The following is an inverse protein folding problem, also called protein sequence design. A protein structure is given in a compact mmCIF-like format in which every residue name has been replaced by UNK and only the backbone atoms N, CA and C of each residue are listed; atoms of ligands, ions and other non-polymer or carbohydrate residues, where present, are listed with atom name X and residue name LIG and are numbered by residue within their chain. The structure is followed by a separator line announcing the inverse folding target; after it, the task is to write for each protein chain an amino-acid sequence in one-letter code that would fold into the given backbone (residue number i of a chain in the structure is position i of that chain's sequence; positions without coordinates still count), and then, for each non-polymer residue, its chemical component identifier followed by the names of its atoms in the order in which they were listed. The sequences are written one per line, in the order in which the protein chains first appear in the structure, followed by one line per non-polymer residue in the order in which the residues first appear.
data_IF_378160177257
#
_entry.id   IF_378160177257
#
_cell.length_a   1.000
_cell.length_b   1.000
_cell.length_c   1.000
_cell.angle_alpha   90.00
_cell.angle_beta   90.00
_cell.angle_gamma   90.00
#
_symmetry.space_group_name_H-M   'P 1'
#
loop_
_entity.id
_entity.type
_entity.pdbx_description
1 polymer ?
#
# COMPACT_ATOMS: atom_id res chain seq x y z
N UNK A 1 14.75 4.28 -2.04
CA UNK A 1 13.56 3.05 -1.87
C UNK A 1 12.55 4.03 -1.91
N UNK A 2 11.90 3.95 -3.03
CA UNK A 2 10.52 5.22 -3.06
C UNK A 2 9.36 4.26 -2.74
N UNK A 3 8.06 4.86 -1.97
CA UNK A 3 7.25 4.22 -1.36
C UNK A 3 5.92 5.07 -1.76
N UNK A 4 5.01 4.62 -1.81
CA UNK A 4 3.65 5.61 -2.49
C UNK A 4 3.02 4.66 -1.80
N UNK A 5 1.83 5.92 -0.96
CA UNK A 5 1.01 5.75 0.47
C UNK A 5 -0.28 6.18 0.01
N UNK A 6 -1.20 5.22 -0.23
CA UNK A 6 -2.63 5.84 -0.79
C UNK A 6 -3.56 5.60 0.48
N UNK A 7 -4.44 7.09 1.27
CA UNK A 7 -5.43 6.54 2.02
C UNK A 7 -6.20 7.70 2.15
N UNK A 8 -7.56 7.58 2.25
CA UNK A 8 -8.54 8.52 2.29
C UNK A 8 -8.23 9.28 3.40
N UNK A 9 -7.69 8.67 4.44
CA UNK A 9 -7.86 9.45 5.47
C UNK A 9 -6.16 9.94 5.82
N UNK A 10 -6.28 11.11 5.67
CA UNK A 10 -4.87 11.97 5.14
C UNK A 10 -4.48 12.50 6.42
N UNK A 11 -4.80 12.27 7.69
CA UNK A 11 -3.82 12.09 9.12
C UNK A 11 -3.07 10.90 9.00
N UNK A 12 -3.76 9.94 8.77
CA UNK A 12 -2.97 8.35 8.88
C UNK A 12 -1.95 8.20 7.82
N UNK A 13 -1.58 8.91 6.42
CA UNK A 13 -1.24 8.73 5.43
C UNK A 13 0.07 9.39 5.55
N UNK A 14 -0.23 11.05 6.31
CA UNK A 14 0.40 11.85 6.59
C UNK A 14 1.55 11.22 7.89
N UNK A 15 0.79 10.89 8.62
CA UNK A 15 1.33 9.82 9.71
C UNK A 15 2.87 8.99 9.08
N UNK A 16 2.38 7.91 8.34
CA UNK A 16 2.91 6.85 7.23
C UNK A 16 4.32 7.21 6.65
N UNK A 17 4.02 9.04 6.10
CA UNK A 17 4.98 9.12 5.46
C UNK A 17 5.79 9.77 6.09
N UNK A 18 5.63 10.45 7.40
CA UNK A 18 7.13 10.86 8.32
C UNK A 18 7.54 10.20 9.04
N UNK A 19 7.03 9.06 9.45
CA UNK A 19 7.79 7.86 9.74
C UNK A 19 8.81 6.89 8.50
N UNK A 20 8.19 7.22 7.50
CA UNK A 20 9.26 6.06 6.35
C UNK A 20 10.38 7.30 6.36
N UNK A 21 9.81 8.78 6.00
CA UNK A 21 10.85 9.19 5.84
C UNK A 21 11.72 10.20 6.74
N UNK A 22 12.09 9.85 7.92
CA UNK A 22 12.75 9.75 8.77
C UNK A 22 13.54 8.73 8.79
N UNK A 23 13.79 7.76 8.39
CA UNK A 23 14.04 6.24 7.67
C UNK A 23 15.17 6.50 6.69
N UNK A 24 14.90 7.74 5.79
CA UNK A 24 15.69 8.41 4.77
C UNK A 24 15.04 7.30 3.09
N UNK A 25 13.37 7.11 3.25
CA UNK A 25 12.57 6.54 2.18
C UNK A 25 11.99 7.90 1.66
N UNK A 26 11.92 7.89 0.75
CA UNK A 26 11.12 9.14 -0.46
C UNK A 26 10.10 8.52 -0.87
N UNK A 27 9.00 9.20 0.00
CA UNK A 27 7.56 9.26 -0.51
C UNK A 27 6.36 9.65 -0.81
N UNK A 28 5.52 9.24 -1.23
CA UNK A 28 4.83 10.23 -2.25
C UNK A 28 3.32 10.18 -1.99
N UNK A 29 2.21 10.88 -1.50
CA UNK A 29 1.01 10.01 -0.91
C UNK A 29 0.10 10.57 -2.24
N UNK A 30 -1.21 10.04 -1.85
CA UNK A 30 -2.27 9.99 -2.65
C UNK A 30 -3.49 9.36 -2.03
N UNK A 31 -4.66 10.02 -1.84
CA UNK A 31 -5.90 10.17 -1.43
C UNK A 31 -7.29 9.15 -1.87
N UNK A 32 -7.15 8.70 -3.12
CA UNK A 32 -7.71 7.78 -3.73
C UNK A 32 -6.85 6.87 -4.79
N UNK A 33 -7.57 6.06 -4.92
CA UNK A 33 -6.95 4.94 -5.73
C UNK A 33 -7.10 5.91 -7.54
N UNK A 34 -8.17 6.47 -7.90
CA UNK A 34 -7.19 7.31 -8.85
C UNK A 34 -6.19 7.70 -8.81
N UNK A 35 -6.00 9.03 -8.38
CA UNK A 35 -4.80 9.87 -8.13
C UNK A 35 -3.66 8.98 -7.64
N UNK A 36 -3.64 7.47 -6.67
CA UNK A 36 -2.58 7.01 -6.34
C UNK A 36 -1.97 6.39 -7.66
N UNK A 37 -3.01 5.51 -8.50
CA UNK A 37 -2.53 5.21 -10.43
C UNK A 37 -2.30 6.49 -11.10
N UNK A 38 -2.02 7.40 -10.62
CA UNK A 38 -1.47 8.50 -11.35
C UNK A 38 -0.33 8.84 -10.65
N UNK A 39 -0.18 8.94 -9.67
CA UNK A 39 1.06 9.29 -8.81
C UNK A 39 1.86 7.99 -8.89
N UNK A 40 1.15 6.80 -9.16
CA UNK A 40 2.46 5.27 -9.35
C UNK A 40 2.95 5.66 -11.11
N UNK A 41 1.78 6.50 -11.65
CA UNK A 41 2.78 6.54 -13.22
C UNK A 41 3.88 7.42 -13.34
N UNK A 42 4.11 8.47 -12.40
CA UNK A 42 5.07 9.42 -12.00
C UNK A 42 5.86 9.32 -11.16
N UNK A 43 5.93 8.58 -10.14
CA UNK A 43 6.44 8.47 -9.11
C UNK A 43 7.96 7.35 -9.15
N UNK A 44 7.11 6.23 -9.66
CA UNK A 44 7.50 4.78 -10.01
C UNK A 44 7.91 4.03 -8.93
N UNK A 45 6.91 3.56 -7.86
CA UNK A 45 7.14 3.43 -6.35
C UNK A 45 8.12 2.04 -6.82
N UNK A 46 8.93 1.59 -5.41
CA UNK A 46 9.25 0.48 -5.12
C UNK A 46 7.96 -0.62 -4.31
N UNK A 47 7.46 0.16 -3.47
CA UNK A 47 6.64 -0.52 -2.82
C UNK A 47 5.21 0.44 -2.80
N UNK A 48 4.12 -0.11 -2.62
CA UNK A 48 2.67 0.61 -2.77
C UNK A 48 2.29 0.26 -1.25
N UNK A 49 1.74 1.17 -0.17
CA UNK A 49 0.73 0.87 0.56
C UNK A 49 -0.09 1.43 0.40
N UNK A 50 -1.45 0.63 0.32
CA UNK A 50 -2.58 1.10 0.01
C UNK A 50 -3.77 0.75 1.22
N UNK A 51 -4.79 1.54 1.51
CA UNK A 51 -6.14 1.06 2.28
C UNK A 51 -7.08 0.64 1.17
N UNK A 52 -7.32 -0.67 1.27
CA UNK A 52 -8.50 -1.35 0.69
C UNK A 52 -9.66 -0.68 -0.38
N UNK A 53 -10.15 -0.03 0.71
CA UNK A 53 -11.69 0.80 0.49
C UNK A 53 -11.44 1.99 0.90
N UNK A 54 -11.79 2.71 -0.41
CA UNK A 54 -11.27 4.12 -0.73
C UNK A 54 -12.34 4.68 -1.62
N UNK A 55 -12.55 6.34 -1.75
CA UNK A 55 -13.51 6.61 -2.77
C UNK A 55 -13.00 6.27 -4.25
N UNK A 56 -14.05 6.52 -5.15
CA UNK A 56 -13.35 6.28 -6.25
C UNK A 56 -13.11 5.77 -6.96
N UNK A 57 -12.10 4.89 -6.52
CA UNK A 57 -11.29 3.82 -6.87
C UNK A 57 -10.78 3.04 -5.69
N UNK A 58 -10.83 1.42 -5.35
CA UNK A 58 -10.25 1.07 -4.69
C UNK A 58 -8.97 0.58 -4.47
N UNK A 59 -7.89 0.43 -3.76
CA UNK A 59 -7.02 0.07 -3.29
C UNK A 59 -6.78 -1.33 -4.37
N UNK A 60 -8.00 -1.86 -4.73
CA UNK A 60 -7.80 -3.65 -4.98
C UNK A 60 -7.75 -3.33 -6.41
N UNK A 61 -8.74 -2.10 -7.30
CA UNK A 61 -8.88 -1.67 -8.51
C UNK A 61 -7.43 -1.17 -8.89
N UNK A 62 -7.16 -0.04 -8.01
CA UNK A 62 -5.64 0.61 -8.19
C UNK A 62 -4.74 -0.61 -8.40
N UNK A 63 -4.50 -1.37 -7.79
CA UNK A 63 -3.35 -1.99 -7.62
C UNK A 63 -3.56 -3.03 -8.98
N UNK A 64 -4.59 -3.72 -9.09
CA UNK A 64 -4.68 -4.23 -10.65
C UNK A 64 -4.28 -3.43 -12.00
N UNK A 65 -4.41 -2.21 -11.90
CA UNK A 65 -3.98 -1.89 -12.92
C UNK A 65 -2.67 -1.47 -12.76
N UNK A 66 -1.92 -0.95 -11.47
CA UNK A 66 -0.44 -1.04 -11.16
C UNK A 66 0.14 -2.03 -11.55
N UNK A 67 -0.59 -2.99 -11.36
CA UNK A 67 0.17 -4.69 -11.51
C UNK A 67 0.23 -4.87 -13.21
N UNK A 68 -0.70 -4.21 -14.33
CA UNK A 68 -0.68 -4.46 -15.42
C UNK A 68 0.74 -3.73 -15.99
N UNK A 69 1.67 -2.75 -15.28
CA UNK A 69 2.88 -2.71 -15.60
C UNK A 69 4.05 -3.19 -14.96
N UNK A 70 3.75 -3.30 -13.42
CA UNK A 70 4.71 -4.08 -12.52
C UNK A 70 3.92 -5.24 -11.94
N UNK A 71 3.75 -6.81 -12.25
CA UNK A 71 3.12 -7.57 -11.71
C UNK A 71 3.59 -7.99 -10.08
N UNK A 72 5.01 -7.81 -10.26
CA UNK A 72 5.50 -7.93 -8.69
C UNK A 72 5.96 -7.04 -7.73
N UNK A 73 5.13 -5.87 -7.93
CA UNK A 73 5.23 -4.72 -7.33
C UNK A 73 4.83 -4.88 -5.79
N UNK A 74 5.76 -5.00 -5.20
CA UNK A 74 5.33 -4.95 -3.40
C UNK A 74 4.87 -4.39 -2.93
N UNK A 75 3.64 -4.93 -2.01
CA UNK A 75 2.11 -4.38 -1.91
C UNK A 75 1.94 -4.28 -0.57
N UNK A 76 1.37 -3.59 0.13
CA UNK A 76 0.98 -3.49 1.42
C UNK A 76 -0.58 -3.28 1.78
N UNK A 77 -1.29 -3.74 2.20
CA UNK A 77 -2.83 -3.43 2.29
C UNK A 77 -3.24 -3.22 3.83
N UNK A 78 -4.12 -2.54 3.67
CA UNK A 78 -4.33 -2.16 5.03
C UNK A 78 -5.83 -1.65 5.05
N UNK A 79 -6.47 -2.29 6.25
CA UNK A 79 -7.92 -2.65 6.18
C UNK A 79 -8.31 -1.88 7.66
N UNK A 80 -9.38 -1.24 8.06
CA UNK A 80 -10.10 -1.84 9.53
C UNK A 80 -10.92 -2.65 9.54
N UNK A 81 -10.89 -3.35 8.29
CA UNK A 81 -11.50 -5.10 8.83
C UNK A 81 -11.11 -5.91 7.70
N UNK A 82 -10.11 -6.70 8.14
CA UNK A 82 -9.59 -7.80 7.63
C UNK A 82 -10.95 -8.82 7.64
N UNK A 83 -11.80 -9.43 8.54
CA UNK A 83 -12.32 -10.32 8.41
C UNK A 83 -13.52 -10.31 6.96
N UNK A 84 -14.01 -9.19 6.81
CA UNK A 84 -14.67 -9.09 5.75
C UNK A 84 -14.47 -9.29 4.14
N UNK A 85 -12.44 -9.55 4.22
CA UNK A 85 -12.13 -9.53 2.79
C UNK A 85 -11.01 -11.05 2.61
N UNK A 86 -11.34 -11.62 4.07
CA UNK A 86 -10.14 -12.94 4.04
C UNK A 86 -9.83 -13.57 2.91
N UNK A 87 -11.25 -14.06 2.04
CA UNK A 87 -11.09 -15.33 0.79
C UNK A 87 -10.22 -13.67 -0.06
N UNK A 88 -10.11 -12.86 -0.21
CA UNK A 88 -9.80 -12.02 -1.26
C UNK A 88 -8.03 -11.78 -0.54
N UNK A 89 -7.99 -11.93 0.58
CA UNK A 89 -6.79 -11.90 0.86
C UNK A 89 -6.03 -13.21 0.41
N UNK A 90 -6.23 -14.33 0.89
CA UNK A 90 -5.90 -15.72 0.59
C UNK A 90 -5.71 -15.89 -0.80
N UNK A 91 -6.16 -15.22 -1.91
CA UNK A 91 -5.58 -15.36 -3.43
C UNK A 91 -4.28 -14.45 -3.70
N UNK A 92 -4.45 -13.07 -2.89
CA UNK A 92 -3.76 -12.40 -2.88
C UNK A 92 -2.65 -12.80 -2.84
N UNK A 93 -2.31 -13.39 -1.64
CA UNK A 93 -1.38 -13.68 -0.87
C UNK A 93 -0.73 -15.16 -2.14
N UNK A 94 -1.67 -15.96 -2.63
CA UNK A 94 -0.92 -16.90 -3.72
C UNK A 94 -0.12 -16.75 -4.87
N UNK A 95 -0.58 -15.17 -5.49
CA UNK A 95 0.14 -14.59 -6.62
C UNK A 95 0.69 -13.45 -6.83
N UNK A 96 1.23 -12.64 -5.46
CA UNK A 96 1.86 -11.14 -5.66
C UNK A 96 2.47 -11.55 -4.09
N UNK A 97 3.44 -10.39 -4.14
CA UNK A 97 4.21 -10.33 -3.21
C UNK A 97 3.11 -9.28 -2.24
N UNK A 98 2.49 -9.67 -1.15
CA UNK A 98 1.86 -9.06 -0.40
C UNK A 98 1.93 -9.31 0.98
N UNK A 99 1.56 -7.75 1.63
CA UNK A 99 1.35 -7.94 3.69
C UNK A 99 -0.09 -7.41 3.54
N UNK A 100 -0.41 -7.82 5.02
CA UNK A 100 -1.98 -6.90 4.89
C UNK A 100 -1.65 -6.26 6.69
N UNK A 101 -2.04 -5.51 6.83
CA UNK A 101 -2.44 -4.87 8.19
C UNK A 101 -3.78 -4.49 8.35
N UNK A 102 -4.37 -4.98 9.86
CA UNK A 102 -5.53 -4.46 10.47
C UNK A 102 -5.31 -3.24 10.96
N UNK A 103 -5.94 -2.48 10.45
CA UNK A 103 -5.87 -0.99 11.29
C UNK A 103 -7.22 -1.10 13.07
N UNK A 104 -5.97 -0.68 13.50
CA UNK A 104 -4.82 0.20 13.70
C UNK A 104 -3.63 -0.90 13.85
N UNK A 105 -2.69 -0.46 13.59
CA UNK A 105 -1.45 -1.08 13.72
C UNK A 105 0.14 -0.34 14.02
N UNK A 106 0.85 -1.00 14.27
CA UNK A 106 1.99 -0.97 15.11
C UNK A 106 2.91 -0.37 13.49
N UNK A 107 3.48 1.38 13.34
CA UNK A 107 4.19 1.82 12.67
C UNK A 107 5.54 0.76 12.53
N UNK A 108 5.87 0.66 13.70
CA UNK A 108 7.60 -0.13 13.79
C UNK A 108 7.22 -1.58 12.57
N UNK A 109 6.03 -1.91 12.91
CA UNK A 109 5.47 -3.70 12.24
C UNK A 109 5.45 -3.43 10.41
N UNK A 110 4.60 -1.48 10.32
CA UNK A 110 4.73 -1.31 8.75
C UNK A 110 5.94 -1.15 8.42
N UNK A 111 6.70 -0.10 9.09
CA UNK A 111 7.97 -0.14 8.35
C UNK A 111 9.06 -1.30 8.39
N UNK A 112 9.33 -2.50 9.04
CA UNK A 112 9.97 -3.39 8.58
C UNK A 112 9.61 -3.89 7.75
N UNK A 113 8.31 -4.40 7.67
CA UNK A 113 7.65 -4.90 6.37
C UNK A 113 8.12 -4.44 5.13
N UNK A 114 8.20 -2.84 4.59
CA UNK A 114 9.00 -2.07 4.03
C UNK A 114 10.01 -2.20 3.77
N UNK A 115 10.31 -2.44 4.71
CA UNK A 115 12.10 -2.47 4.26
C UNK A 115 12.67 -3.70 4.04
N UNK A 116 12.01 -4.82 4.79
CA UNK A 116 12.40 -6.25 4.42
C UNK A 116 12.75 -6.29 3.12
N UNK A 117 13.01 -7.92 2.61
CA UNK A 117 13.30 -8.21 1.47
C UNK A 117 11.51 -8.87 1.18
N UNK A 118 10.98 -8.85 0.15
CA UNK A 118 9.83 -9.85 -0.36
C UNK A 118 9.94 -10.76 -0.56
N UNK A 119 9.31 -11.64 0.43
CA UNK A 119 9.27 -12.92 1.03
C UNK A 119 7.91 -13.21 0.45
N UNK A 120 7.67 -14.76 -0.48
CA UNK A 120 6.58 -15.20 -0.94
C UNK A 120 6.38 -16.43 -0.51
#
# INVERSE_FOLDING_TARGET
MRVLVVDDNRLLAATIQEVLEDDGIEVMSANDGVDGYSAYLTFKPDVVITDIQMPRRSGVEMMHRIRNHNPMIKTVYMSGNMSSIRSFLTDEEKRYPVSFFEKPFSLESLKRVVKGPTIN
#
